data_IF_139184261202
#
_entry.id   IF_139184261202
#
_cell.length_a   1.000
_cell.length_b   1.000
_cell.length_c   1.000
_cell.angle_alpha   90.00
_cell.angle_beta   90.00
_cell.angle_gamma   90.00
#
_symmetry.space_group_name_H-M   'P 1'
#
loop_
_entity.id
_entity.type
_entity.pdbx_description
1 polymer ?
#
# COMPACT_ATOMS: atom_id res chain seq x y z
N UNK A 1 1.29 39.20 -39.24
CA UNK A 1 1.53 38.90 -37.75
C UNK A 1 1.73 37.50 -37.64
N UNK A 2 2.61 36.93 -37.07
CA UNK A 2 2.77 35.14 -36.53
C UNK A 2 2.18 35.04 -35.41
N UNK A 3 1.01 34.01 -36.05
CA UNK A 3 0.60 33.36 -34.19
C UNK A 3 1.53 32.44 -33.95
N UNK A 4 2.24 32.76 -32.70
CA UNK A 4 2.96 31.53 -32.28
C UNK A 4 1.94 30.72 -31.36
N UNK A 5 0.74 29.84 -31.83
CA UNK A 5 0.41 28.43 -30.88
C UNK A 5 1.33 27.92 -29.68
N UNK A 6 1.27 28.48 -29.29
CA UNK A 6 1.69 27.80 -27.83
C UNK A 6 0.96 26.40 -27.26
N UNK A 7 1.75 25.36 -27.76
CA UNK A 7 1.32 24.27 -27.27
C UNK A 7 1.15 23.95 -25.84
N UNK A 8 -0.29 24.11 -25.35
CA UNK A 8 -0.04 23.91 -23.78
C UNK A 8 -0.44 22.46 -23.70
N UNK A 9 0.80 21.54 -23.49
CA UNK A 9 0.55 19.86 -23.58
C UNK A 9 -0.80 19.85 -21.92
N UNK A 10 -2.23 20.28 -22.09
CA UNK A 10 -2.98 19.70 -21.67
C UNK A 10 -2.33 17.80 -20.84
N UNK A 11 -1.96 18.12 -19.80
CA UNK A 11 -2.26 16.41 -18.83
C UNK A 11 -3.39 16.03 -19.16
N UNK A 12 -3.25 15.09 -19.98
CA UNK A 12 -4.03 13.69 -20.35
C UNK A 12 -5.71 13.82 -19.69
N UNK A 13 -6.91 14.14 -20.01
CA UNK A 13 -7.74 13.68 -18.91
C UNK A 13 -7.71 12.59 -18.28
N UNK A 14 -8.21 12.37 -17.16
CA UNK A 14 -7.82 10.71 -16.74
C UNK A 14 -9.50 10.20 -17.32
N UNK A 15 -9.58 9.92 -18.59
CA UNK A 15 -10.43 9.54 -18.97
C UNK A 15 -10.65 7.90 -19.22
N UNK A 16 -11.97 8.04 -18.63
CA UNK A 16 -11.94 6.63 -18.16
C UNK A 16 -12.04 5.52 -19.01
N UNK A 17 -11.10 4.45 -19.12
CA UNK A 17 -10.98 2.87 -20.12
C UNK A 17 -11.39 2.00 -19.43
N UNK A 18 -12.48 1.35 -20.04
CA UNK A 18 -12.48 -0.19 -19.78
C UNK A 18 -13.23 -0.19 -18.30
N UNK A 19 -14.04 -0.31 -17.54
CA UNK A 19 -15.02 -0.57 -16.77
C UNK A 19 -13.99 -0.24 -15.43
N UNK A 20 -13.40 0.42 -15.08
CA UNK A 20 -12.54 0.54 -13.73
C UNK A 20 -12.74 2.35 -13.32
N UNK A 21 -12.97 2.56 -12.19
CA UNK A 21 -13.37 3.90 -11.62
C UNK A 21 -11.79 4.48 -12.11
N UNK A 22 -11.84 6.14 -12.29
CA UNK A 22 -10.71 7.14 -12.38
C UNK A 22 -10.47 7.32 -10.68
N UNK A 23 -9.17 7.11 -10.42
CA UNK A 23 -8.52 7.94 -9.17
C UNK A 23 -9.49 9.01 -9.03
N UNK A 24 -9.78 9.12 -7.88
CA UNK A 24 -10.35 10.62 -7.06
C UNK A 24 -9.61 11.85 -7.38
N UNK A 25 -10.30 12.90 -7.67
CA UNK A 25 -9.51 14.04 -7.83
C UNK A 25 -8.74 14.46 -6.51
N UNK A 26 -8.67 14.12 -5.36
CA UNK A 26 -7.94 14.32 -4.47
C UNK A 26 -6.09 13.44 -4.57
N UNK A 27 -6.34 12.52 -4.90
CA UNK A 27 -4.91 11.35 -5.40
C UNK A 27 -4.43 11.85 -6.40
N UNK A 28 -5.32 12.45 -7.40
CA UNK A 28 -4.61 12.96 -9.07
C UNK A 28 -4.19 14.47 -8.77
N UNK A 29 -4.38 14.92 -7.58
CA UNK A 29 -4.01 16.71 -7.10
C UNK A 29 -2.65 16.22 -6.16
N UNK A 30 -2.42 15.28 -5.62
CA UNK A 30 -1.13 14.42 -5.25
C UNK A 30 -0.10 13.97 -6.13
N UNK A 31 -0.68 12.83 -6.89
CA UNK A 31 0.44 12.08 -7.33
C UNK A 31 -0.35 12.33 -9.39
N UNK A 32 0.85 12.87 -10.11
CA UNK A 32 0.70 13.12 -11.39
C UNK A 32 0.58 11.37 -11.84
N UNK A 33 1.23 10.45 -11.65
CA UNK A 33 1.29 9.16 -12.14
C UNK A 33 0.01 8.45 -11.81
N UNK A 34 -0.75 8.88 -11.17
CA UNK A 34 -2.07 8.33 -10.83
C UNK A 34 -3.11 7.95 -11.86
N UNK A 35 -3.25 9.50 -12.75
CA UNK A 35 -4.04 9.72 -14.22
C UNK A 35 -3.95 8.25 -14.76
N UNK A 36 -2.66 7.35 -14.95
CA UNK A 36 -2.76 6.54 -15.62
C UNK A 36 -3.38 5.07 -15.05
N UNK A 37 -3.55 5.27 -13.59
CA UNK A 37 -3.89 3.82 -13.32
C UNK A 37 -5.85 3.97 -12.79
N UNK A 38 -6.60 2.57 -12.17
CA UNK A 38 -7.57 2.76 -12.39
C UNK A 38 -7.87 1.96 -10.73
N UNK A 39 -8.71 2.33 -9.83
CA UNK A 39 -9.42 1.64 -8.93
C UNK A 39 -9.56 0.13 -9.21
N UNK A 40 -9.06 -0.44 -7.99
CA UNK A 40 -9.43 -1.88 -8.41
C UNK A 40 -10.14 -1.73 -6.74
N UNK A 41 -9.29 -1.72 -5.82
CA UNK A 41 -10.30 -1.81 -4.21
C UNK A 41 -9.92 0.13 -3.90
N UNK A 42 -10.99 0.40 -3.05
CA UNK A 42 -11.36 1.89 -2.10
C UNK A 42 -12.25 1.36 -0.91
N UNK A 43 -11.10 1.46 0.10
CA UNK A 43 -11.66 1.33 1.33
C UNK A 43 -11.59 2.43 2.35
N UNK A 44 -11.98 3.12 3.36
CA UNK A 44 -12.01 3.30 4.39
C UNK A 44 -11.50 2.42 5.90
N UNK A 45 -10.35 2.28 6.22
CA UNK A 45 -10.60 1.53 7.17
C UNK A 45 -10.97 1.68 8.22
N UNK A 46 -12.00 1.06 8.80
CA UNK A 46 -12.52 1.05 10.24
C UNK A 46 -11.46 1.49 11.77
N UNK A 47 -11.50 2.10 12.63
CA UNK A 47 -10.65 1.84 13.93
C UNK A 47 -11.23 0.06 14.25
N UNK A 48 -10.14 -0.53 14.64
CA UNK A 48 -9.95 -1.49 15.20
C UNK A 48 -10.48 -2.75 14.50
N UNK A 49 -10.01 -2.69 12.75
CA UNK A 49 -10.70 -3.53 12.30
C UNK A 49 -10.54 -5.28 12.84
N UNK A 50 -11.64 -5.74 12.23
CA UNK A 50 -11.06 -7.09 12.39
C UNK A 50 -11.91 -8.11 11.16
N UNK A 51 -10.84 -8.06 10.48
CA UNK A 51 -11.04 -8.99 9.04
C UNK A 51 -11.05 -10.51 9.36
N UNK A 52 -10.79 -10.80 10.43
CA UNK A 52 -10.25 -11.81 11.04
C UNK A 52 -11.80 -13.01 11.09
N UNK A 53 -12.68 -11.89 11.08
CA UNK A 53 -14.41 -12.57 11.45
C UNK A 53 -14.72 -11.93 10.68
N UNK A 54 -14.37 -10.54 9.90
CA UNK A 54 -16.00 -9.51 8.99
C UNK A 54 -14.75 -9.45 7.98
N UNK A 55 -15.24 -9.57 6.53
CA UNK A 55 -14.53 -9.18 5.22
C UNK A 55 -14.67 -7.78 5.14
N UNK A 56 -13.36 -7.30 4.32
CA UNK A 56 -13.44 -5.33 4.46
C UNK A 56 -14.49 -5.29 3.74
N UNK A 57 -15.21 -4.04 3.93
CA UNK A 57 -16.10 -3.70 3.18
C UNK A 57 -15.74 -2.48 2.49
N UNK A 58 -15.51 -3.18 1.14
CA UNK A 58 -14.88 -1.98 -0.01
C UNK A 58 -15.76 -1.00 -0.43
N UNK A 59 -15.88 0.37 -0.54
CA UNK A 59 -16.91 1.05 -1.46
C UNK A 59 -16.70 0.65 -2.91
N UNK A 60 -15.51 0.40 -3.45
CA UNK A 60 -14.93 -0.09 -4.87
C UNK A 60 -14.57 -1.26 -4.70
N UNK A 61 -15.41 -2.45 -5.23
CA UNK A 61 -14.54 -3.80 -5.52
C UNK A 61 -14.88 -3.94 -7.20
N UNK A 62 -13.24 -4.01 -7.86
CA UNK A 62 -13.38 -4.08 -9.53
C UNK A 62 -12.57 -5.09 -9.51
N UNK A 63 -12.10 -6.04 -8.38
CA UNK A 63 -11.05 -7.11 -8.90
C UNK A 63 -11.41 -8.28 -9.31
N UNK A 64 -13.12 -8.26 -9.73
CA UNK A 64 -13.17 -8.99 -11.08
C UNK A 64 -12.90 -8.71 -13.15
N UNK A 65 -12.38 -7.68 -12.86
CA UNK A 65 -11.91 -7.11 -14.24
C UNK A 65 -10.94 -7.82 -14.65
N UNK A 66 -10.58 -7.77 -15.79
CA UNK A 66 -10.01 -9.19 -16.34
C UNK A 66 -8.85 -8.56 -17.53
N UNK A 67 -8.80 -7.00 -17.85
CA UNK A 67 -8.03 -6.63 -19.09
C UNK A 67 -6.67 -6.69 -18.20
N UNK A 68 -5.83 -6.59 -19.16
CA UNK A 68 -4.37 -6.70 -18.70
C UNK A 68 -3.97 -5.14 -17.95
N UNK A 69 -3.00 -5.69 -16.85
CA UNK A 69 -2.21 -4.70 -16.38
C UNK A 69 -0.94 -5.16 -16.32
N UNK A 70 -0.08 -4.43 -15.93
CA UNK A 70 1.20 -4.80 -16.11
C UNK A 70 2.22 -3.71 -14.47
N UNK A 71 1.34 -2.95 -13.85
CA UNK A 71 1.49 -2.60 -12.82
C UNK A 71 0.52 -2.03 -11.78
N UNK A 72 0.96 -2.32 -10.35
CA UNK A 72 -0.39 -1.84 -9.64
C UNK A 72 0.47 -0.75 -8.54
N UNK A 73 -0.61 -0.24 -7.58
CA UNK A 73 -0.16 0.65 -6.54
C UNK A 73 -1.56 0.59 -5.62
N UNK A 74 -0.85 1.17 -4.44
CA UNK A 74 -0.70 1.63 -3.25
C UNK A 74 -1.16 3.03 -3.09
N UNK A 75 -2.47 3.16 -2.67
CA UNK A 75 -2.47 4.95 -1.87
C UNK A 75 -2.78 4.41 -0.41
N UNK A 76 -2.15 5.24 0.23
CA UNK A 76 -2.62 5.49 2.10
C UNK A 76 -2.82 6.62 2.16
N UNK A 77 -4.42 7.15 2.92
CA UNK A 77 -4.17 8.48 3.31
C UNK A 77 -4.90 8.56 4.70
N UNK A 78 -4.30 9.05 5.62
CA UNK A 78 -4.45 9.43 6.97
C UNK A 78 -4.67 10.95 7.71
N UNK A 79 -5.82 11.77 7.85
CA UNK A 79 -5.74 12.59 8.62
C UNK A 79 -5.07 13.93 7.53
N UNK A 80 -4.57 13.57 6.22
CA UNK A 80 -4.26 14.41 5.26
C UNK A 80 -2.66 14.47 4.92
N UNK A 81 -2.13 13.06 6.25
CA UNK A 81 -0.94 12.65 5.70
C UNK A 81 -1.03 11.04 4.39
N UNK A 82 -0.53 11.53 3.29
CA UNK A 82 -0.76 10.13 2.40
C UNK A 82 0.79 9.75 1.95
N UNK A 83 0.87 8.52 1.09
CA UNK A 83 1.85 7.36 0.41
C UNK A 83 1.41 7.01 -0.34
N UNK A 84 1.84 6.98 -1.52
CA UNK A 84 1.93 6.23 -2.81
C UNK A 84 2.77 5.38 -3.14
N UNK A 85 2.61 4.55 -3.55
CA UNK A 85 3.56 3.40 -3.78
C UNK A 85 3.01 2.84 -5.08
N UNK A 86 4.02 2.62 -6.65
CA UNK A 86 3.56 1.97 -7.65
C UNK A 86 4.84 0.94 -7.97
N UNK A 87 4.24 -0.29 -8.48
CA UNK A 87 5.52 -1.05 -9.03
C UNK A 87 5.22 -1.86 -10.20
N UNK A 88 5.40 -3.04 -10.42
CA UNK A 88 5.45 -4.04 -11.49
C UNK A 88 4.09 -4.84 -10.73
N UNK A 89 3.80 -5.63 -11.78
CA UNK A 89 2.40 -5.80 -11.24
C UNK A 89 3.44 -7.09 -10.54
N UNK A 90 3.13 -8.04 -9.10
CA UNK A 90 3.88 -9.49 -8.64
C UNK A 90 1.79 -10.30 -8.18
N UNK A 91 1.21 -9.69 -8.26
CA UNK A 91 -0.17 -10.83 -8.46
C UNK A 91 -0.21 -11.78 -9.47
N UNK A 92 -1.51 -12.47 -9.32
CA UNK A 92 -1.94 -13.65 -10.87
C UNK A 92 -3.59 -13.14 -10.75
N UNK A 93 -4.03 -12.03 -9.53
CA UNK A 93 -5.25 -11.45 -10.12
C UNK A 93 -5.48 -10.26 -9.51
N UNK A 94 -6.30 -9.11 -9.58
CA UNK A 94 -6.39 -8.38 -8.98
C UNK A 94 -7.34 -8.37 -7.94
N UNK A 95 -8.00 -9.61 -7.20
CA UNK A 95 -8.14 -10.10 -5.87
C UNK A 95 -7.16 -9.58 -5.40
N UNK A 96 -6.01 -10.27 -5.34
CA UNK A 96 -4.71 -10.38 -4.55
C UNK A 96 -4.29 -8.90 -4.50
N UNK A 97 -4.85 -7.65 -4.96
CA UNK A 97 -4.56 -6.35 -4.10
C UNK A 97 -5.08 -5.92 -3.21
N UNK A 98 -6.34 -6.83 -2.86
CA UNK A 98 -7.41 -6.73 -1.66
C UNK A 98 -6.32 -6.75 0.06
N UNK A 99 -6.94 -5.98 1.15
CA UNK A 99 -6.47 -6.35 2.17
C UNK A 99 -6.51 -7.95 2.32
N UNK A 100 -5.04 -8.36 2.93
CA UNK A 100 -4.90 -9.76 3.57
C UNK A 100 -6.21 -10.13 4.06
N UNK A 101 -6.86 -11.17 4.30
CA UNK A 101 -7.92 -12.22 4.76
C UNK A 101 -7.60 -13.69 4.89
N UNK A 102 -7.35 -14.42 5.47
CA UNK A 102 -7.47 -15.91 5.55
C UNK A 102 -8.04 -16.78 4.42
N UNK A 103 -9.39 -16.18 4.59
CA UNK A 103 -11.19 -16.86 3.88
C UNK A 103 -11.17 -16.03 2.60
N UNK A 104 -10.74 -14.79 2.47
CA UNK A 104 -10.97 -14.23 0.94
C UNK A 104 -9.89 -14.01 0.57
N UNK A 105 -8.50 -13.22 0.75
CA UNK A 105 -7.99 -13.18 0.29
C UNK A 105 -6.48 -13.62 1.06
N UNK A 106 -6.02 -14.95 0.56
CA UNK A 106 -5.27 -15.60 1.74
C UNK A 106 -3.79 -15.39 1.71
N UNK A 107 -3.27 -14.20 0.44
CA UNK A 107 -2.22 -13.64 -0.03
C UNK A 107 -0.88 -13.65 0.96
N UNK A 108 0.12 -14.14 -0.20
CA UNK A 108 0.90 -14.55 1.21
C UNK A 108 2.68 -13.93 0.56
N UNK A 109 2.97 -12.80 0.10
CA UNK A 109 3.61 -11.91 -0.45
C UNK A 109 4.87 -11.82 0.55
N UNK A 110 5.83 -12.08 0.49
CA UNK A 110 7.25 -11.78 0.71
C UNK A 110 8.33 -12.08 0.00
N UNK A 111 8.50 -10.53 -0.56
CA UNK A 111 9.47 -10.58 -1.81
C UNK A 111 9.92 -9.40 -2.27
N UNK A 112 11.37 -9.38 -2.63
CA UNK A 112 11.71 -8.09 -3.12
C UNK A 112 11.36 -6.96 -4.43
N UNK A 113 10.27 -5.99 -4.72
CA UNK A 113 10.32 -5.75 -5.70
C UNK A 113 11.22 -4.86 -6.71
N UNK A 114 11.00 -4.49 -7.68
CA UNK A 114 11.63 -3.19 -8.28
C UNK A 114 11.12 -2.07 -9.20
N UNK A 115 11.54 -1.27 -9.49
CA UNK A 115 11.18 -0.06 -10.49
C UNK A 115 9.98 0.87 -9.52
N UNK A 116 9.99 0.53 -8.42
CA UNK A 116 9.19 0.83 -7.71
C UNK A 116 8.89 2.71 -8.19
N UNK A 117 7.68 3.30 -8.18
CA UNK A 117 7.72 4.82 -7.73
C UNK A 117 7.20 5.29 -6.52
N UNK A 118 7.77 6.03 -5.94
CA UNK A 118 6.96 6.81 -4.22
C UNK A 118 6.98 8.25 -4.48
N UNK A 119 5.98 8.28 -3.63
CA UNK A 119 5.49 9.79 -3.63
C UNK A 119 4.80 9.79 -2.05
N UNK A 120 5.44 11.31 -1.47
CA UNK A 120 4.60 11.34 -0.29
C UNK A 120 4.70 12.68 0.36
N UNK A 121 3.58 13.26 0.97
CA UNK A 121 4.09 14.58 1.94
C UNK A 121 4.53 14.93 2.98
N UNK A 122 4.75 12.93 3.92
CA UNK A 122 5.56 13.16 4.86
C UNK A 122 7.04 12.87 5.14
N UNK A 123 7.48 13.89 5.51
CA UNK A 123 8.71 14.36 5.48
C UNK A 123 9.70 12.78 6.35
N UNK A 124 10.39 12.65 5.42
CA UNK A 124 11.25 11.37 5.61
C UNK A 124 11.27 10.43 4.80
N UNK A 125 9.82 10.50 4.06
CA UNK A 125 9.72 9.22 2.78
C UNK A 125 10.96 9.67 2.02
N UNK A 126 11.40 9.02 1.31
CA UNK A 126 12.38 8.58 0.51
C UNK A 126 11.37 8.60 -0.75
N UNK A 127 11.19 9.70 -1.69
CA UNK A 127 10.33 9.51 -2.70
C UNK A 127 11.43 9.08 -4.30
N UNK A 128 11.10 9.00 -5.46
CA UNK A 128 11.36 9.07 -6.33
C UNK A 128 10.81 7.58 -7.07
N UNK A 129 11.47 7.34 -8.35
CA UNK A 129 10.89 6.28 -9.52
C UNK A 129 12.03 5.61 -10.05
N UNK A 130 12.15 4.06 -10.26
CA UNK A 130 13.12 3.09 -10.59
C UNK A 130 13.96 2.90 -9.09
N UNK A 131 13.17 2.98 -7.93
CA UNK A 131 13.89 2.56 -7.13
C UNK A 131 13.54 0.81 -7.10
N UNK A 132 14.73 0.57 -7.16
CA UNK A 132 15.09 -1.01 -7.45
C UNK A 132 15.12 -1.33 -5.66
N UNK A 133 15.17 -0.95 -4.39
CA UNK A 133 14.99 -1.55 -3.35
C UNK A 133 13.91 -1.55 -2.27
N UNK A 134 12.73 -2.41 -3.48
CA UNK A 134 11.26 -2.75 -2.63
C UNK A 134 11.64 -3.36 -1.60
N UNK A 135 10.51 -3.98 -1.22
CA UNK A 135 10.38 -5.04 0.13
C UNK A 135 9.02 -5.35 0.48
N UNK A 136 7.81 -5.96 -0.36
CA UNK A 136 6.65 -6.43 0.56
C UNK A 136 6.49 -7.37 1.45
N UNK A 137 5.49 -6.86 2.75
CA UNK A 137 5.20 -7.61 3.59
C UNK A 137 3.68 -7.82 3.92
N UNK A 138 3.12 -8.84 3.20
CA UNK A 138 1.33 -8.54 2.50
C UNK A 138 1.04 -10.04 2.86
N UNK A 139 0.48 -10.62 4.16
CA UNK A 139 -0.17 -11.77 4.64
C UNK A 139 -1.54 -11.60 5.36
N UNK A 140 -2.10 -12.61 6.16
CA UNK A 140 -2.97 -12.38 6.92
C UNK A 140 -2.34 -12.75 8.35
N UNK A 141 -1.47 -13.65 8.17
CA UNK A 141 -0.74 -14.13 9.83
C UNK A 141 0.13 -13.42 10.79
N UNK A 142 0.44 -14.30 11.57
CA UNK A 142 1.16 -13.65 12.29
C UNK A 142 2.84 -13.34 11.62
N UNK A 143 3.39 -12.63 12.74
CA UNK A 143 4.46 -13.03 12.34
C UNK A 143 5.46 -12.07 13.50
N UNK A 144 6.92 -12.30 13.36
CA UNK A 144 7.82 -11.81 14.49
C UNK A 144 8.97 -11.41 13.93
N UNK A 145 10.17 -10.38 14.60
CA UNK A 145 11.27 -10.09 14.12
C UNK A 145 12.51 -10.71 13.01
N UNK A 146 12.07 -11.89 12.93
CA UNK A 146 13.08 -12.30 12.44
C UNK A 146 13.43 -12.31 10.91
N UNK A 147 14.90 -11.90 10.18
CA UNK A 147 14.80 -11.64 9.01
C UNK A 147 15.52 -13.19 8.10
N UNK A 148 14.45 -13.99 8.47
CA UNK A 148 14.73 -14.91 7.53
C UNK A 148 14.85 -14.80 5.78
N UNK A 149 14.22 -13.42 5.50
CA UNK A 149 14.08 -13.56 4.03
C UNK A 149 15.64 -13.05 3.76
N UNK A 150 16.34 -12.56 4.74
CA UNK A 150 17.36 -11.70 4.35
C UNK A 150 17.51 -10.62 4.11
N UNK A 151 16.74 -9.77 4.16
CA UNK A 151 15.63 -8.00 3.44
C UNK A 151 17.14 -7.63 3.83
N UNK A 152 18.07 -6.38 3.04
CA UNK A 152 19.11 -5.99 3.75
C UNK A 152 18.54 -4.81 4.76
N UNK A 153 19.56 -5.01 5.48
CA UNK A 153 19.27 -3.57 6.86
C UNK A 153 17.99 -4.03 7.46
N UNK A 154 17.59 -5.28 7.86
CA UNK A 154 16.26 -5.48 8.25
C UNK A 154 17.24 -5.93 9.73
N UNK A 155 16.79 -5.78 10.80
CA UNK A 155 17.01 -6.35 12.10
C UNK A 155 16.36 -7.46 12.70
N UNK A 156 16.92 -8.33 13.28
CA UNK A 156 16.61 -9.86 14.12
C UNK A 156 15.84 -9.21 15.39
N UNK A 157 15.66 -8.28 15.60
CA UNK A 157 15.33 -8.00 17.20
C UNK A 157 14.22 -6.98 17.51
N UNK A 158 13.90 -6.00 16.35
CA UNK A 158 12.38 -5.30 15.95
C UNK A 158 11.93 -5.71 14.95
N UNK A 159 10.59 -5.38 14.94
CA UNK A 159 9.84 -5.58 13.69
C UNK A 159 10.18 -4.41 12.70
N UNK A 160 10.20 -4.41 11.50
CA UNK A 160 10.74 -4.03 10.30
C UNK A 160 10.40 -3.95 9.14
N UNK A 161 11.57 -4.06 8.30
CA UNK A 161 11.41 -4.28 6.61
C UNK A 161 11.58 -5.60 6.15
N UNK A 162 11.84 -6.48 7.20
CA UNK A 162 12.32 -7.67 6.92
C UNK A 162 11.84 -9.01 7.92
N UNK A 163 10.59 -8.64 8.07
CA UNK A 163 9.60 -9.39 9.18
C UNK A 163 9.71 -11.26 9.04
N UNK A 164 9.87 -11.62 9.99
CA UNK A 164 9.57 -13.34 9.50
C UNK A 164 8.11 -13.62 9.54
N UNK A 165 7.57 -13.89 8.26
CA UNK A 165 5.99 -14.57 8.28
C UNK A 165 5.91 -15.81 9.24
N UNK A 166 4.90 -15.53 10.06
CA UNK A 166 4.44 -16.86 10.48
C UNK A 166 3.44 -17.70 9.81
N UNK A 167 3.29 -18.62 8.84
CA UNK A 167 2.38 -18.74 8.09
C UNK A 167 0.78 -19.44 8.52
N UNK A 168 0.91 -19.80 9.69
CA UNK A 168 -0.55 -19.59 10.44
C UNK A 168 -1.69 -18.75 9.96
N UNK A 169 -2.26 -19.23 9.20
CA UNK A 169 -3.80 -18.46 9.72
C UNK A 169 -4.16 -17.36 9.38
N UNK A 170 -5.43 -16.75 10.16
CA UNK A 170 -5.91 -15.15 10.20
C UNK A 170 -5.36 -14.71 11.76
N UNK A 171 -4.77 -13.99 11.86
CA UNK A 171 -3.88 -14.06 13.57
C UNK A 171 -3.93 -12.30 13.43
N UNK A 172 -2.76 -11.72 12.89
CA UNK A 172 -2.19 -10.24 13.44
C UNK A 172 -2.46 -9.58 11.90
N UNK A 173 -2.46 -9.68 10.68
CA UNK A 173 -2.55 -9.04 9.25
C UNK A 173 -1.52 -7.92 9.16
N UNK A 174 -0.68 -8.39 8.23
CA UNK A 174 0.08 -7.02 7.67
C UNK A 174 -0.28 -6.88 5.95
N UNK A 175 -0.10 -5.56 6.17
CA UNK A 175 0.20 -5.07 4.58
C UNK A 175 0.73 -3.52 4.64
N UNK A 176 2.71 -3.99 4.33
CA UNK A 176 3.05 -3.39 4.06
C UNK A 176 4.25 -2.93 3.30
N UNK A 177 4.69 -2.19 2.97
CA UNK A 177 5.66 -1.46 1.29
C UNK A 177 7.15 -1.33 2.06
N UNK A 178 7.67 -1.25 1.64
CA UNK A 178 9.43 -0.92 2.34
C UNK A 178 9.82 -0.62 1.06
N UNK A 179 10.73 0.53 1.59
CA UNK A 179 12.50 0.96 0.54
C UNK A 179 13.55 0.53 1.68
N UNK A 180 14.18 -1.05 0.93
CA UNK A 180 15.45 -1.14 2.40
C UNK A 180 16.29 -0.33 2.14
N UNK A 181 17.02 -0.24 0.75
CA UNK A 181 17.90 1.16 0.23
C UNK A 181 17.99 2.26 1.23
N UNK A 182 16.68 2.44 1.67
CA UNK A 182 16.58 3.96 2.45
C UNK A 182 16.32 3.02 3.85
N UNK A 183 16.38 1.87 4.82
CA UNK A 183 15.97 1.52 5.75
C UNK A 183 14.99 1.87 6.45
N UNK A 184 13.73 1.95 5.68
CA UNK A 184 12.48 2.63 5.49
C UNK A 184 11.38 1.61 5.21
N UNK A 185 10.45 1.93 6.09
CA UNK A 185 9.09 1.97 5.77
C UNK A 185 8.40 3.08 4.81
N UNK A 186 7.94 2.34 3.78
CA UNK A 186 6.96 3.61 3.01
C UNK A 186 5.41 4.05 3.49
N UNK A 187 4.53 3.06 3.80
CA UNK A 187 3.72 2.61 4.33
C UNK A 187 3.80 1.05 5.22
N UNK A 188 3.03 1.59 6.74
CA UNK A 188 2.85 -0.06 6.98
C UNK A 188 1.66 -0.17 7.30
N UNK A 189 0.52 -1.01 7.37
CA UNK A 189 -0.96 -1.35 8.23
C UNK A 189 -0.63 -2.54 8.69
N UNK A 190 -1.10 -2.90 9.63
CA UNK A 190 -0.94 -4.15 10.35
C UNK A 190 -1.78 -4.50 11.79
N UNK A 191 -2.29 -5.35 12.32
CA UNK A 191 -2.88 -5.66 13.30
C UNK A 191 -4.99 -5.76 12.99
N UNK A 192 -4.87 -5.60 11.64
CA UNK A 192 -6.64 -5.74 11.30
C UNK A 192 -7.10 -6.92 11.34
N UNK A 193 -6.49 -7.98 11.99
CA UNK A 193 -7.34 -9.65 11.97
C UNK A 193 -8.08 -9.45 13.10
N UNK A 194 -7.81 -8.65 13.97
CA UNK A 194 -7.87 -9.08 15.60
C UNK A 194 -8.41 -7.90 16.34
N UNK A 195 -9.48 -7.42 16.33
CA UNK A 195 -9.78 -5.76 16.66
C UNK A 195 -9.71 -5.54 17.99
N UNK A 196 -8.20 -5.44 18.30
CA UNK A 196 -7.39 -4.78 19.36
C UNK A 196 -6.94 -3.43 19.19
N UNK A 197 -6.61 -2.94 17.83
CA UNK A 197 -5.73 -1.69 17.33
C UNK A 197 -5.37 -1.91 15.83
N UNK A 198 -5.93 -1.07 15.45
CA UNK A 198 -4.66 -1.62 13.64
C UNK A 198 -3.85 -0.09 14.16
N UNK A 199 -2.52 -1.22 13.90
CA UNK A 199 -0.65 -0.59 14.08
C UNK A 199 -0.97 -0.10 12.48
N UNK A 200 -0.14 1.28 12.09
CA UNK A 200 -0.84 2.09 11.47
C UNK A 200 1.57 3.07 11.03
N UNK A 201 1.85 3.20 9.81
CA UNK A 201 2.88 4.21 9.58
C UNK A 201 2.56 5.14 8.37
N UNK A 202 3.05 5.90 8.23
CA UNK A 202 3.74 6.47 6.74
C UNK A 202 5.21 7.02 7.11
N UNK A 203 6.02 6.11 6.14
CA UNK A 203 7.43 6.59 6.99
C UNK A 203 7.84 5.77 7.84
N UNK A 204 8.76 6.12 8.84
CA UNK A 204 9.32 5.09 9.94
C UNK A 204 8.40 5.62 11.11
N UNK A 205 8.11 4.73 11.62
CA UNK A 205 7.69 5.23 12.98
C UNK A 205 8.91 5.66 14.17
N UNK A 206 8.24 6.33 14.81
CA UNK A 206 8.77 7.01 16.30
C UNK A 206 9.33 6.18 17.21
N UNK A 207 8.73 4.73 17.25
CA UNK A 207 8.59 4.04 18.21
C UNK A 207 9.70 3.09 17.84
N UNK A 208 10.23 1.75 19.33
CA UNK A 208 10.64 0.62 19.05
C UNK A 208 11.20 0.13 17.65
N UNK A 209 9.69 0.19 16.56
CA UNK A 209 9.38 -0.88 15.63
C UNK A 209 9.71 0.36 14.63
N UNK A 210 10.24 -0.02 13.33
CA UNK A 210 10.31 1.26 12.61
C UNK A 210 9.00 0.83 11.77
N UNK A 211 8.44 -0.45 11.38
CA UNK A 211 7.41 -0.37 10.73
C UNK A 211 6.06 -0.01 11.19
N UNK A 212 5.98 0.11 12.73
CA UNK A 212 4.98 0.18 13.22
C UNK A 212 4.47 -0.45 13.92
N UNK A 213 4.59 -1.71 13.88
CA UNK A 213 3.85 -2.91 14.53
C UNK A 213 4.08 -2.53 15.78
N UNK A 214 2.87 -2.85 16.71
CA UNK A 214 2.07 -2.72 18.24
C UNK A 214 2.13 -1.17 18.31
N UNK A 215 1.84 0.29 17.00
CA UNK A 215 1.92 1.31 17.62
C UNK A 215 0.76 1.84 17.97
N UNK A 216 -0.15 1.36 17.18
CA UNK A 216 -1.59 1.71 17.34
C UNK A 216 -2.10 3.25 16.24
N UNK A 217 -1.44 3.15 15.57
CA UNK A 217 -1.71 4.72 14.75
C UNK A 217 -2.46 4.93 14.06
N UNK A 218 -3.79 3.89 14.08
CA UNK A 218 -4.94 4.47 13.53
C UNK A 218 -5.77 5.10 14.93
N UNK A 219 -5.09 4.75 15.98
CA UNK A 219 -6.01 5.74 17.49
C UNK A 219 -6.48 7.13 17.01
N UNK A 220 -7.33 7.79 17.03
CA UNK A 220 -7.77 8.86 17.36
C UNK A 220 -8.13 9.81 16.19
N UNK A 221 -7.22 8.75 15.01
CA UNK A 221 -7.20 9.39 13.32
C UNK A 221 -8.91 9.53 12.84
N UNK A 222 -9.22 10.96 12.41
CA UNK A 222 -10.34 11.23 11.89
C UNK A 222 -11.01 10.52 10.79
N UNK A 223 -10.46 10.82 9.75
CA UNK A 223 -10.35 10.02 8.31
C UNK A 223 -8.68 9.01 7.81
N UNK A 224 -9.30 7.97 6.95
CA UNK A 224 -8.35 7.01 6.86
C UNK A 224 -8.89 6.89 5.10
N UNK A 225 -8.13 6.45 4.22
CA UNK A 225 -8.65 6.05 3.00
C UNK A 225 -7.47 5.35 2.23
N UNK A 226 -7.65 3.62 1.87
CA UNK A 226 -6.75 3.04 1.31
C UNK A 226 -7.21 2.60 -0.01
N UNK A 227 -6.62 2.63 -1.22
CA UNK A 227 -6.77 2.66 -2.56
C UNK A 227 -5.71 1.59 -2.92
N UNK A 228 -6.37 0.24 -3.63
CA UNK A 228 -5.23 -0.17 -4.41
C UNK A 228 -5.88 -0.04 -5.88
N UNK A 229 -4.65 -0.04 -6.88
CA UNK A 229 -5.00 0.37 -8.50
C UNK A 229 -4.14 -0.48 -9.25
N UNK A 230 -4.67 -0.84 -10.33
CA UNK A 230 -3.90 -1.24 -11.48
C UNK A 230 -3.47 -0.32 -12.68
N UNK A 231 -3.07 -0.40 -13.71
CA UNK A 231 -2.66 -0.37 -15.40
C UNK A 231 -2.32 -1.04 -16.11
#
# INVERSE_FOLDING_TARGET
MIFFSLSFAVAGECVASAGLECPPQSLLDNVDEACAYRIVYDLAPALNSNFGGTAPSYTVDASSHSSDYDRVAYYMEVDGDWAWVSMPDFTTSLTELGVPDASLNPVQFQQIVTDMTVASNVAGVVQGSGIDTGNLEIWPSCYGQGNAASVPGASGSTYDLGDLRNPLGNCYGSLQVHNHGASQTVFAWSGFQHALGDDFTIGNASGTHPDGTFGNGFAGTTSRRYLALAR
#
